data_IF_186555494325
#
_entry.id   IF_186555494325
#
_cell.length_a   1.000
_cell.length_b   1.000
_cell.length_c   1.000
_cell.angle_alpha   90.00
_cell.angle_beta   90.00
_cell.angle_gamma   90.00
#
_symmetry.space_group_name_H-M   'P 1'
#
loop_
_entity.id
_entity.type
_entity.pdbx_description
1 polymer ?
#
# COMPACT_ATOMS: atom_id res chain seq x y z
N UNK A 1 -23.57 -15.29 -32.78
CA UNK A 1 -22.12 -14.57 -32.94
C UNK A 1 -22.17 -13.94 -31.89
N UNK A 2 -20.92 -14.73 -31.33
CA UNK A 2 -20.65 -14.71 -29.77
C UNK A 2 -19.27 -13.94 -30.01
N UNK A 3 -19.24 -12.87 -30.07
CA UNK A 3 -18.24 -11.62 -30.02
C UNK A 3 -17.44 -11.40 -28.46
N UNK A 4 -16.75 -12.48 -27.72
CA UNK A 4 -16.20 -12.24 -26.34
C UNK A 4 -14.81 -11.97 -26.59
N UNK A 5 -14.76 -10.49 -26.23
CA UNK A 5 -12.87 -10.55 -25.61
C UNK A 5 -12.83 -9.07 -24.77
N UNK A 6 -12.71 -9.88 -23.41
CA UNK A 6 -12.09 -9.35 -22.40
C UNK A 6 -11.90 -7.42 -22.55
N UNK A 7 -13.27 -6.64 -21.74
CA UNK A 7 -13.07 -5.32 -21.11
C UNK A 7 -12.85 -5.52 -20.01
N UNK A 8 -11.02 -5.76 -19.16
CA UNK A 8 -10.75 -6.01 -18.06
C UNK A 8 -11.54 -5.26 -16.78
N UNK A 9 -11.33 -6.36 -16.08
CA UNK A 9 -12.09 -5.75 -14.66
C UNK A 9 -10.73 -5.36 -13.57
N UNK A 10 -10.06 -4.41 -14.18
CA UNK A 10 -8.93 -3.49 -13.53
C UNK A 10 -9.58 -2.36 -12.08
N UNK A 11 -10.72 -2.01 -12.49
CA UNK A 11 -11.57 -0.67 -12.13
C UNK A 11 -11.32 -0.70 -10.37
N UNK A 12 -11.91 -2.14 -10.13
CA UNK A 12 -12.36 -2.45 -8.67
C UNK A 12 -11.12 -2.56 -7.95
N UNK A 13 -10.47 -3.86 -8.22
CA UNK A 13 -9.23 -3.58 -7.15
C UNK A 13 -8.16 -2.38 -7.28
N UNK A 14 -7.85 -1.67 -8.11
CA UNK A 14 -6.74 -0.63 -8.20
C UNK A 14 -8.22 0.53 -7.22
N UNK A 15 -8.69 0.69 -7.00
CA UNK A 15 -9.56 1.68 -6.17
C UNK A 15 -9.01 1.08 -4.39
N UNK A 16 -8.95 -0.32 -4.45
CA UNK A 16 -9.14 -1.11 -2.79
C UNK A 16 -7.04 -0.86 -3.00
N UNK A 17 -6.34 -0.36 -4.09
CA UNK A 17 -5.08 -0.68 -4.04
C UNK A 17 -4.55 0.57 -2.99
N UNK A 18 -5.57 2.09 -3.57
CA UNK A 18 -5.09 3.28 -3.36
C UNK A 18 -5.36 3.30 -1.66
N UNK A 19 -6.86 3.33 -1.44
CA UNK A 19 -7.14 3.18 0.00
C UNK A 19 -6.39 2.53 1.03
N UNK A 20 -5.78 1.35 0.15
CA UNK A 20 -4.94 0.24 1.05
C UNK A 20 -3.78 1.44 1.28
N UNK A 21 -2.78 1.90 0.47
CA UNK A 21 -1.39 2.78 0.30
C UNK A 21 -2.34 3.94 1.17
N UNK A 22 -3.28 4.77 1.07
CA UNK A 22 -3.24 5.64 2.31
C UNK A 22 -3.71 5.72 3.52
N UNK A 23 -4.13 4.25 3.70
CA UNK A 23 -4.49 3.11 5.38
C UNK A 23 -2.90 3.48 6.06
N UNK A 24 -2.21 2.80 5.04
CA UNK A 24 -0.48 2.36 5.10
C UNK A 24 -0.31 3.89 5.53
N UNK A 25 0.25 5.06 4.74
CA UNK A 25 0.27 6.01 5.05
C UNK A 25 0.07 6.70 6.15
N UNK A 26 -1.44 6.48 7.01
CA UNK A 26 -1.87 7.13 7.96
C UNK A 26 -1.62 6.00 8.87
N UNK A 27 -1.11 4.64 9.19
CA UNK A 27 -0.78 4.04 9.63
C UNK A 27 0.63 4.63 9.85
N UNK A 28 1.50 4.66 9.21
CA UNK A 28 3.09 4.81 9.38
C UNK A 28 3.27 6.16 10.06
N UNK A 29 2.47 7.41 9.56
CA UNK A 29 2.63 8.62 10.32
C UNK A 29 1.88 8.59 11.57
N UNK A 30 0.75 8.07 12.06
CA UNK A 30 0.54 7.38 13.82
C UNK A 30 1.82 6.70 14.35
N UNK A 31 2.63 5.89 13.70
CA UNK A 31 3.46 5.09 14.30
C UNK A 31 4.56 6.07 14.26
N UNK A 32 5.11 7.25 14.21
CA UNK A 32 5.96 7.94 13.87
C UNK A 32 6.30 7.74 12.69
N UNK A 33 6.20 7.44 11.50
CA UNK A 33 7.01 7.19 10.44
C UNK A 33 6.66 8.16 9.67
N UNK A 34 7.21 9.30 9.02
CA UNK A 34 7.35 10.55 7.97
C UNK A 34 6.71 9.75 6.75
N UNK A 35 5.41 9.25 6.77
CA UNK A 35 4.96 8.73 4.96
C UNK A 35 4.50 9.75 4.11
N UNK A 36 4.27 11.31 4.53
CA UNK A 36 3.37 12.38 3.56
C UNK A 36 2.31 12.10 4.11
N UNK A 37 1.47 13.20 2.79
CA UNK A 37 0.09 12.87 2.45
C UNK A 37 -0.16 11.45 2.45
N UNK A 38 -1.37 10.70 3.05
CA UNK A 38 -2.14 9.64 2.41
C UNK A 38 -3.13 9.90 1.38
N UNK A 39 -2.51 10.07 0.32
CA UNK A 39 -2.80 10.41 -1.01
C UNK A 39 -2.90 9.15 -1.59
N UNK A 40 -2.33 8.36 -1.36
CA UNK A 40 -2.81 7.23 -1.96
C UNK A 40 -1.65 6.69 -2.79
N UNK A 41 -0.68 7.83 -2.51
CA UNK A 41 0.79 7.79 -3.91
C UNK A 41 1.92 7.58 -3.30
N UNK A 42 2.33 6.39 -3.95
CA UNK A 42 4.02 6.08 -3.29
C UNK A 42 5.15 7.01 -4.01
N UNK A 43 5.80 8.29 -2.98
CA UNK A 43 6.41 8.94 -3.01
C UNK A 43 7.69 8.90 -2.41
N UNK A 44 8.79 9.27 -2.47
CA UNK A 44 9.79 8.69 -1.71
C UNK A 44 9.87 8.91 -0.25
N UNK A 45 8.78 9.70 0.57
CA UNK A 45 8.36 9.81 1.79
C UNK A 45 8.02 8.34 2.35
N UNK A 46 6.77 8.14 1.30
CA UNK A 46 5.96 6.53 1.73
C UNK A 46 6.97 5.43 1.90
N UNK A 47 8.31 5.57 0.70
CA UNK A 47 8.85 4.63 0.59
C UNK A 47 10.08 4.54 1.66
N UNK A 48 10.71 5.27 1.89
CA UNK A 48 11.43 5.65 3.22
C UNK A 48 10.56 4.71 4.60
N UNK A 49 9.37 5.55 5.24
CA UNK A 49 8.79 5.17 6.26
C UNK A 49 8.06 3.69 5.91
N UNK A 50 7.50 3.37 4.47
CA UNK A 50 7.54 1.49 4.60
C UNK A 50 8.53 0.64 4.89
N UNK A 51 9.76 1.07 4.56
CA UNK A 51 11.48 0.31 4.56
C UNK A 51 11.45 0.20 5.87
N UNK A 52 11.47 1.19 6.59
CA UNK A 52 11.42 1.83 8.21
C UNK A 52 10.20 0.22 8.98
N UNK A 53 9.09 0.32 8.71
CA UNK A 53 8.38 -0.48 9.23
C UNK A 53 8.24 -2.08 8.71
N UNK A 54 8.88 -1.91 7.47
CA UNK A 54 8.91 -3.39 6.97
C UNK A 54 9.98 -3.78 7.98
N UNK A 55 11.31 -2.95 8.29
CA UNK A 55 12.55 -3.67 9.02
C UNK A 55 12.26 -3.74 10.41
N UNK A 56 11.29 -3.06 11.00
CA UNK A 56 11.23 -3.10 12.09
C UNK A 56 9.69 -4.60 12.31
N UNK A 57 9.23 -5.21 11.20
CA UNK A 57 8.57 -6.09 11.17
C UNK A 57 9.30 -7.20 10.39
N UNK A 58 10.54 -7.02 10.87
CA UNK A 58 11.57 -8.23 10.13
C UNK A 58 11.12 -9.01 8.52
N UNK A 59 10.75 -7.92 7.79
CA UNK A 59 10.19 -7.99 6.64
C UNK A 59 11.50 -7.11 5.33
N UNK A 60 11.61 -7.70 4.54
CA UNK A 60 12.50 -6.92 3.51
C UNK A 60 11.88 -5.72 3.41
N UNK A 61 13.01 -4.86 3.66
CA UNK A 61 12.88 -3.19 3.31
C UNK A 61 12.97 -2.86 2.34
N UNK A 62 11.79 -3.46 1.08
CA UNK A 62 11.72 -2.85 -0.52
C UNK A 62 11.49 -1.68 -0.14
N UNK A 63 10.67 -0.98 0.44
CA UNK A 63 10.38 0.31 0.28
C UNK A 63 8.82 0.72 -0.64
N UNK A 64 8.28 -0.38 -0.78
CA UNK A 64 7.14 -0.97 -2.13
C UNK A 64 5.72 -1.39 -1.16
N UNK A 65 4.74 -0.40 -1.50
CA UNK A 65 3.56 -1.33 -0.77
C UNK A 65 3.11 -2.61 -2.11
N UNK A 66 3.50 -3.73 -1.41
CA UNK A 66 2.94 -4.89 -1.99
C UNK A 66 2.21 -5.59 -1.16
N UNK A 67 1.05 -6.21 -2.02
CA UNK A 67 -0.51 -7.11 -1.19
C UNK A 67 0.37 -7.51 0.19
N UNK A 68 1.25 -8.32 0.53
CA UNK A 68 2.34 -8.85 1.76
C UNK A 68 1.81 -8.06 2.93
N UNK A 69 2.66 -6.32 2.09
CA UNK A 69 2.59 -5.32 3.23
C UNK A 69 1.50 -4.92 4.02
N UNK A 70 0.04 -4.42 2.64
CA UNK A 70 -1.27 -4.09 3.17
C UNK A 70 -2.06 -5.05 4.37
N UNK A 71 -1.67 -6.34 3.83
CA UNK A 71 -1.99 -7.72 4.49
C UNK A 71 -1.65 -7.48 5.85
N UNK A 72 -0.49 -7.75 5.99
CA UNK A 72 0.30 -7.32 7.34
C UNK A 72 -0.39 -6.12 8.11
N UNK A 73 -0.42 -4.78 7.43
CA UNK A 73 -1.13 -3.83 7.92
C UNK A 73 -3.10 -4.18 8.34
N UNK A 74 -3.10 -4.77 7.77
CA UNK A 74 -4.65 -5.13 7.65
C UNK A 74 -5.05 -6.11 8.64
N UNK A 75 -4.14 -7.02 9.16
CA UNK A 75 -4.24 -8.08 9.87
C UNK A 75 -3.72 -7.63 11.70
N UNK A 76 -2.96 -6.12 11.80
CA UNK A 76 -3.29 -5.27 12.61
C UNK A 76 -4.23 -3.92 13.12
N UNK A 77 -5.18 -4.89 13.08
CA UNK A 77 -6.98 -4.27 13.27
C UNK A 77 -6.80 -4.19 14.71
#
# INVERSE_FOLDING_TARGET
PESWQDGAPQTTASIDMKKAVQNIQRILNKNGYDAGGADGKMGQKTKTAIMAFQTDNKMAATGEVDENLVKALLARK
#
